data_IF_174043792527
#
_entry.id   IF_174043792527
#
_cell.length_a   1.000
_cell.length_b   1.000
_cell.length_c   1.000
_cell.angle_alpha   90.00
_cell.angle_beta   90.00
_cell.angle_gamma   90.00
#
_symmetry.space_group_name_H-M   'P 1'
#
loop_
_entity.id
_entity.type
_entity.pdbx_description
1 polymer ?
#
# COMPACT_ATOMS: atom_id res chain seq x y z
N UNK A 1 -5.24 -4.63 -7.99
CA UNK A 1 -5.46 -2.57 -8.77
C UNK A 1 -5.52 -2.27 -6.91
N UNK A 2 -5.92 -1.85 -6.29
CA UNK A 2 -5.83 -0.69 -5.20
C UNK A 2 -4.67 -0.81 -4.92
N UNK A 3 -3.17 -1.22 -4.79
CA UNK A 3 -1.96 -0.55 -4.73
C UNK A 3 -1.83 0.76 -5.57
N UNK A 4 -1.88 0.43 -6.76
CA UNK A 4 -1.63 1.32 -8.13
C UNK A 4 -2.25 2.63 -7.94
N UNK A 5 -3.52 2.27 -7.18
CA UNK A 5 -4.62 3.94 -7.09
C UNK A 5 -4.22 4.45 -5.94
N UNK A 6 -3.64 3.04 -4.79
CA UNK A 6 -3.16 4.33 -3.46
C UNK A 6 -1.75 4.95 -4.14
N UNK A 7 -1.14 4.60 -4.98
CA UNK A 7 0.16 4.95 -5.65
C UNK A 7 0.05 6.45 -6.21
N UNK A 8 -1.22 6.58 -6.67
CA UNK A 8 -1.54 7.32 -7.43
C UNK A 8 -2.23 8.88 -7.04
N UNK A 9 -2.42 8.16 -5.48
CA UNK A 9 -3.12 9.53 -4.86
C UNK A 9 -4.47 10.45 -5.26
N UNK A 10 -4.85 9.48 -6.40
CA UNK A 10 -6.33 10.35 -7.11
C UNK A 10 -7.62 9.70 -6.20
N UNK A 11 -7.31 8.58 -5.16
CA UNK A 11 -8.32 7.88 -4.71
C UNK A 11 -8.19 8.24 -3.36
N UNK A 12 -9.35 8.02 -2.72
CA UNK A 12 -9.39 7.96 -1.33
C UNK A 12 -9.43 6.45 -1.06
N UNK A 13 -8.64 6.75 0.24
CA UNK A 13 -8.88 4.88 1.02
C UNK A 13 -10.11 4.23 0.85
N UNK A 14 -11.22 5.06 0.88
CA UNK A 14 -12.66 4.27 1.02
C UNK A 14 -13.11 4.07 -0.40
N UNK A 15 -12.93 4.45 -1.69
CA UNK A 15 -13.01 4.16 -2.90
C UNK A 15 -12.02 3.12 -3.27
N UNK A 16 -10.95 3.09 -2.95
CA UNK A 16 -9.99 1.81 -3.09
C UNK A 16 -10.28 0.76 -2.21
N UNK A 17 -11.00 0.08 -1.19
CA UNK A 17 -11.29 -0.52 -0.87
C UNK A 17 -12.69 -1.02 -1.37
N UNK A 18 -13.42 -0.27 -1.23
CA UNK A 18 -15.17 -0.35 -2.07
C UNK A 18 -15.02 -0.99 -3.75
N UNK A 19 -14.22 0.01 -4.56
CA UNK A 19 -13.60 -0.35 -6.02
C UNK A 19 -13.33 -2.31 -5.58
N UNK A 20 -12.51 -2.14 -4.89
CA UNK A 20 -11.30 -3.23 -5.03
C UNK A 20 -12.67 -4.65 -4.20
N UNK A 21 -13.90 -4.22 -3.82
CA UNK A 21 -14.26 -5.28 -2.53
C UNK A 21 -13.02 -6.17 -2.09
N UNK A 22 -12.56 -5.23 -1.19
CA UNK A 22 -11.35 -5.87 -0.01
C UNK A 22 -11.70 -5.31 1.03
N UNK A 23 -11.67 -5.75 2.20
CA UNK A 23 -11.69 -5.61 3.84
C UNK A 23 -10.41 -4.64 3.68
N UNK A 24 -10.77 -3.65 4.66
CA UNK A 24 -10.00 -2.18 5.19
C UNK A 24 -8.38 -3.29 5.62
N UNK A 25 -8.42 -4.20 6.88
CA UNK A 25 -7.46 -4.96 7.18
C UNK A 25 -6.62 -5.61 6.32
N UNK A 26 -7.29 -5.75 5.49
CA UNK A 26 -6.30 -6.35 4.31
C UNK A 26 -5.53 -5.33 3.23
N UNK A 27 -6.36 -4.39 2.84
CA UNK A 27 -5.80 -3.22 2.22
C UNK A 27 -4.38 -2.88 3.09
N UNK A 28 -4.59 -2.49 4.59
CA UNK A 28 -3.68 -1.43 5.17
C UNK A 28 -2.08 -2.69 5.44
N UNK A 29 -2.87 -3.97 5.44
CA UNK A 29 -1.28 -5.07 5.59
C UNK A 29 -0.85 -5.02 4.30
N UNK A 30 -1.29 -4.94 3.23
CA UNK A 30 -0.83 -4.70 2.01
C UNK A 30 -0.32 -3.53 1.73
N UNK A 31 -0.63 -2.05 1.89
CA UNK A 31 0.48 -1.30 2.21
C UNK A 31 1.20 -1.36 3.37
N UNK A 32 1.63 -1.81 4.14
CA UNK A 32 2.48 -2.17 5.25
C UNK A 32 3.79 -2.94 4.98
N UNK A 33 3.52 -3.64 4.42
CA UNK A 33 4.20 -5.22 3.59
C UNK A 33 5.33 -4.42 2.55
N UNK A 34 4.23 -2.95 1.40
CA UNK A 34 5.28 -2.68 0.42
C UNK A 34 6.48 -1.80 1.64
N UNK A 35 5.72 -1.06 2.65
CA UNK A 35 6.54 0.30 3.06
C UNK A 35 7.62 -0.50 3.96
N UNK A 36 7.44 -1.54 4.17
CA UNK A 36 8.54 -2.51 4.75
C UNK A 36 9.08 -2.64 4.34
N UNK A 37 9.37 -3.19 2.82
CA UNK A 37 10.13 -3.81 2.16
C UNK A 37 10.98 -2.70 1.34
N UNK A 38 10.28 -1.48 1.18
CA UNK A 38 11.18 -0.23 0.85
C UNK A 38 12.39 0.48 2.52
N UNK A 39 11.73 0.14 3.52
CA UNK A 39 12.95 0.82 4.55
C UNK A 39 13.55 -0.39 4.45
N UNK A 40 13.48 -1.73 4.52
CA UNK A 40 14.67 -2.75 4.37
C UNK A 40 15.73 -2.44 3.51
N UNK A 41 15.06 -2.42 2.15
CA UNK A 41 16.09 -1.86 0.84
C UNK A 41 16.68 -0.65 1.08
N UNK A 42 16.27 0.42 1.61
CA UNK A 42 16.79 1.66 2.40
C UNK A 42 17.83 0.89 3.74
N UNK A 43 17.97 0.43 4.12
CA UNK A 43 19.01 0.12 5.28
C UNK A 43 19.89 -0.49 4.72
N UNK A 44 19.57 -1.75 3.71
CA UNK A 44 21.30 -2.37 2.97
C UNK A 44 21.80 -1.44 2.15
N UNK A 45 21.38 -0.25 1.80
CA UNK A 45 22.21 0.21 1.07
C UNK A 45 22.92 1.42 1.63
N UNK A 46 22.80 1.54 3.20
CA UNK A 46 23.32 2.56 3.70
C UNK A 46 24.53 1.62 4.67
N UNK A 47 24.34 0.10 4.67
CA UNK A 47 25.66 -0.63 5.26
C UNK A 47 26.70 -1.23 4.29
#
# INVERSE_FOLDING_TARGET
IAVRMYKSGDYSIKEIIETNQISTGTFYREINRLKLKKLNKKNEQLT
#
